data_IF_253929249062
#
_entry.id   IF_253929249062
#
_cell.length_a   1.000
_cell.length_b   1.000
_cell.length_c   1.000
_cell.angle_alpha   90.00
_cell.angle_beta   90.00
_cell.angle_gamma   90.00
#
_symmetry.space_group_name_H-M   'P 1'
#
loop_
_entity.id
_entity.type
_entity.pdbx_description
1 polymer ?
#
# COMPACT_ATOMS: atom_id res chain seq x y z
N UNK A 1 -17.81 18.87 12.75
CA UNK A 1 -17.44 18.34 11.46
C UNK A 1 -17.32 17.18 10.82
N UNK A 2 -18.22 16.98 10.33
CA UNK A 2 -18.52 15.56 10.20
C UNK A 2 -17.34 14.68 9.94
N UNK A 3 -17.11 13.54 10.51
CA UNK A 3 -16.25 12.45 9.75
C UNK A 3 -17.27 11.26 9.70
N UNK A 4 -17.86 11.30 7.91
CA UNK A 4 -18.78 10.80 7.52
C UNK A 4 -17.98 10.66 5.90
N UNK A 5 -18.40 9.18 5.77
CA UNK A 5 -17.62 8.99 4.22
C UNK A 5 -16.59 8.29 4.26
N UNK A 6 -15.77 7.81 5.59
CA UNK A 6 -14.69 6.60 5.46
C UNK A 6 -15.09 5.14 5.71
N UNK A 7 -15.50 4.69 4.64
CA UNK A 7 -15.69 2.99 5.11
C UNK A 7 -14.77 2.69 6.26
N UNK A 8 -15.44 1.76 7.35
CA UNK A 8 -14.89 1.05 8.71
C UNK A 8 -13.92 0.18 7.97
N UNK A 9 -13.71 -0.81 6.58
CA UNK A 9 -13.05 -1.83 6.25
C UNK A 9 -12.21 -1.08 5.72
N UNK A 10 -11.52 0.40 5.34
CA UNK A 10 -10.73 0.52 4.55
C UNK A 10 -9.30 0.98 5.12
N UNK A 11 -7.90 0.59 4.64
CA UNK A 11 -7.00 1.11 5.16
C UNK A 11 -7.00 2.71 5.11
N UNK A 12 -6.79 3.32 5.61
CA UNK A 12 -6.22 4.68 5.77
C UNK A 12 -5.42 5.12 5.72
N UNK A 13 -4.78 5.95 4.76
CA UNK A 13 -3.46 6.54 5.33
C UNK A 13 -3.42 8.29 4.85
N UNK A 14 -3.05 8.76 5.77
CA UNK A 14 -2.77 10.34 6.38
C UNK A 14 -1.62 10.82 5.48
N UNK A 15 -1.94 11.56 4.67
CA UNK A 15 -0.99 12.50 4.01
C UNK A 15 -0.64 13.93 4.58
N UNK A 16 0.22 14.09 4.63
CA UNK A 16 0.64 15.63 5.03
C UNK A 16 1.36 16.05 4.05
N UNK A 17 1.52 17.10 3.49
CA UNK A 17 2.45 18.13 2.86
C UNK A 17 2.86 19.48 3.62
N UNK A 18 3.83 20.03 3.69
CA UNK A 18 4.34 21.05 4.13
C UNK A 18 5.66 21.70 3.20
N UNK A 19 5.37 22.70 2.58
CA UNK A 19 6.61 22.90 1.35
C UNK A 19 7.53 22.66 1.94
N UNK A 20 9.18 22.48 1.35
CA UNK A 20 10.03 22.25 1.89
C UNK A 20 10.91 21.91 3.29
N UNK A 21 9.51 21.19 3.79
CA UNK A 21 9.78 19.99 5.34
C UNK A 21 9.32 18.96 5.35
N UNK A 22 8.23 18.70 5.05
CA UNK A 22 7.09 17.05 4.94
C UNK A 22 6.54 16.71 3.36
N UNK A 23 6.74 16.17 2.99
CA UNK A 23 6.17 15.87 2.11
C UNK A 23 5.65 14.26 1.90
N UNK A 24 4.64 13.17 1.72
CA UNK A 24 4.03 12.46 1.91
C UNK A 24 2.77 12.18 0.67
N UNK A 25 3.33 11.34 0.17
CA UNK A 25 2.31 10.84 -1.29
C UNK A 25 2.70 9.53 -1.82
N UNK A 26 1.26 9.03 -2.17
CA UNK A 26 1.10 7.80 -2.81
C UNK A 26 1.85 7.54 -4.06
N UNK A 27 2.71 6.21 -4.65
CA UNK A 27 3.49 6.40 -5.55
C UNK A 27 2.67 5.74 -6.86
N UNK A 28 1.98 4.75 -6.16
CA UNK A 28 0.92 3.70 -6.95
C UNK A 28 0.02 3.61 -5.83
N UNK A 29 -0.96 2.88 -6.24
CA UNK A 29 -2.23 2.51 -5.58
C UNK A 29 -3.53 2.84 -5.74
N UNK A 30 -4.63 1.73 -6.33
CA UNK A 30 -6.47 2.47 -6.10
C UNK A 30 -6.97 3.23 -5.31
N UNK A 31 -7.28 4.65 -4.77
CA UNK A 31 -7.72 5.30 -4.06
C UNK A 31 -9.12 5.14 -4.25
N UNK A 32 -9.66 4.52 -3.12
CA UNK A 32 -11.10 4.19 -2.84
C UNK A 32 -11.88 5.57 -2.47
N UNK A 33 -11.28 6.27 -1.58
CA UNK A 33 -11.60 7.14 -0.68
C UNK A 33 -10.65 8.47 -0.56
N UNK A 34 -11.27 9.56 -0.56
CA UNK A 34 -10.28 10.81 -0.21
C UNK A 34 -11.13 11.85 0.54
N UNK A 35 -10.45 12.11 1.77
CA UNK A 35 -11.31 12.89 2.65
C UNK A 35 -9.88 14.16 3.15
N UNK A 36 -10.33 15.33 2.48
CA UNK A 36 -9.36 16.62 2.47
C UNK A 36 -9.92 17.20 4.41
N UNK A 37 -8.59 17.03 5.11
CA UNK A 37 -8.74 17.34 6.33
C UNK A 37 -8.99 19.30 7.09
N UNK A 38 -7.54 19.75 5.83
CA UNK A 38 -7.37 21.12 5.78
C UNK A 38 -6.47 20.87 4.46
N UNK A 39 -5.40 22.17 4.57
CA UNK A 39 -4.47 22.22 3.44
C UNK A 39 -3.39 21.83 3.27
N UNK A 40 -2.94 20.98 4.26
CA UNK A 40 -1.61 20.80 4.54
C UNK A 40 -1.80 19.03 4.57
N UNK A 41 -3.09 18.45 5.20
CA UNK A 41 -3.19 17.37 4.93
C UNK A 41 -4.70 16.31 4.58
N UNK A 42 -4.77 15.22 4.45
CA UNK A 42 -6.12 14.83 3.40
C UNK A 42 -5.88 12.85 4.31
N UNK A 43 -6.57 12.39 4.18
CA UNK A 43 -6.48 10.55 4.47
C UNK A 43 -7.24 10.40 3.17
N UNK A 44 -6.49 9.16 2.73
CA UNK A 44 -6.86 8.33 1.63
C UNK A 44 -7.36 7.27 2.35
N UNK A 45 -8.36 6.43 1.55
CA UNK A 45 -8.91 5.01 1.85
C UNK A 45 -8.50 3.86 0.79
N UNK A 46 -8.26 2.67 0.76
CA UNK A 46 -7.79 1.76 0.10
C UNK A 46 -8.85 0.61 0.34
N UNK A 47 -9.59 0.10 -0.27
CA UNK A 47 -10.20 -1.10 -0.20
C UNK A 47 -9.60 -2.43 0.43
N UNK A 48 -9.75 -3.58 0.96
CA UNK A 48 -9.38 -4.72 1.40
C UNK A 48 -8.59 -5.48 -0.07
N UNK A 49 -7.47 -6.05 0.58
CA UNK A 49 -6.35 -6.40 -0.62
C UNK A 49 -5.94 -5.27 -1.82
N UNK A 50 -6.31 -4.23 -1.87
CA UNK A 50 -5.26 -3.30 -2.38
C UNK A 50 -4.10 -3.07 -1.89
N UNK A 51 -3.00 -3.28 -3.52
CA UNK A 51 -1.72 -2.75 -2.55
C UNK A 51 -1.82 -1.63 -3.49
N UNK A 52 -0.99 -0.58 -2.65
CA UNK A 52 -0.22 0.52 -3.15
C UNK A 52 1.01 0.49 -2.06
N UNK A 53 1.69 2.11 -2.52
CA UNK A 53 3.12 2.30 -2.26
C UNK A 53 3.57 3.85 -1.62
N UNK A 54 3.26 4.13 -0.04
CA UNK A 54 3.40 5.11 0.38
C UNK A 54 4.79 5.45 0.47
N UNK A 55 5.13 7.01 0.21
CA UNK A 55 6.38 7.42 0.14
C UNK A 55 6.44 8.41 1.27
N UNK A 56 7.44 9.18 2.06
CA UNK A 56 7.25 9.57 3.12
C UNK A 56 9.17 10.18 3.17
N UNK A 57 8.86 11.33 2.62
CA UNK A 57 10.01 12.30 3.09
C UNK A 57 9.73 13.68 3.45
N UNK A 58 11.19 13.75 4.24
CA UNK A 58 11.22 14.88 5.20
C UNK A 58 12.58 15.74 5.38
N UNK A 59 12.47 16.62 5.33
CA UNK A 59 14.04 17.49 5.75
C UNK A 59 13.72 17.97 7.05
N UNK A 60 14.79 17.95 8.10
CA UNK A 60 15.00 18.70 8.91
C UNK A 60 16.02 19.69 8.94
N UNK A 61 16.04 21.05 9.94
CA UNK A 61 16.86 22.18 9.50
C UNK A 61 18.39 21.74 10.00
N UNK A 62 18.34 20.69 10.52
CA UNK A 62 19.86 19.74 10.37
C UNK A 62 20.52 19.10 9.87
N UNK A 63 20.10 19.15 8.19
CA UNK A 63 20.70 18.30 7.19
C UNK A 63 20.21 16.76 7.73
N UNK A 64 19.69 16.46 8.10
CA UNK A 64 18.90 14.84 8.31
C UNK A 64 17.40 14.77 7.84
N UNK A 65 17.85 14.42 6.21
CA UNK A 65 16.50 14.02 5.15
C UNK A 65 16.45 12.66 5.38
N UNK A 66 15.17 12.44 5.96
CA UNK A 66 14.19 11.21 6.08
C UNK A 66 13.49 10.96 4.84
N UNK A 67 13.86 9.77 4.19
CA UNK A 67 13.64 9.31 2.58
C UNK A 67 13.15 7.86 3.33
N UNK A 68 11.45 6.98 2.92
CA UNK A 68 11.21 6.08 3.01
C UNK A 68 10.03 5.77 2.79
N UNK A 69 9.80 4.63 1.82
CA UNK A 69 9.18 3.91 1.12
C UNK A 69 8.33 2.42 1.54
N UNK A 70 7.27 2.45 1.50
CA UNK A 70 6.51 1.30 1.88
C UNK A 70 5.32 0.87 1.01
N UNK A 71 5.57 -0.64 0.57
CA UNK A 71 4.93 -1.05 -0.07
C UNK A 71 3.76 -2.09 0.94
N UNK A 72 2.55 -1.61 0.67
CA UNK A 72 1.34 -2.12 1.89
C UNK A 72 0.72 -3.07 0.95
N UNK A 73 -0.09 -3.89 1.30
CA UNK A 73 -1.68 -4.97 0.77
C UNK A 73 -2.37 -3.59 2.18
N UNK A 74 -3.51 -3.86 1.77
CA UNK A 74 -4.57 -2.91 2.72
C UNK A 74 -5.28 -4.30 3.22
N UNK A 75 -5.54 -4.17 4.34
CA UNK A 75 -5.71 -5.49 5.24
C UNK A 75 -7.44 -5.25 5.20
N UNK A 76 -8.23 -6.62 4.98
CA UNK A 76 -9.78 -6.77 5.84
C UNK A 76 -9.82 -6.96 7.56
N UNK A 77 -10.97 -6.56 7.82
CA UNK A 77 -11.47 -6.32 9.11
C UNK A 77 -11.35 -7.77 9.43
N UNK A 78 -10.51 -7.81 10.81
CA UNK A 78 -10.36 -8.82 11.39
C UNK A 78 -8.94 -9.92 10.97
N UNK A 79 -8.32 -9.33 9.60
CA UNK A 79 -6.79 -9.79 9.25
C UNK A 79 -5.96 -9.70 10.63
N UNK A 80 -4.57 -10.21 10.54
CA UNK A 80 -3.50 -9.88 11.06
C UNK A 80 -2.70 -8.69 10.25
N UNK A 81 -2.56 -7.86 10.84
CA UNK A 81 -1.74 -6.44 10.49
C UNK A 81 -0.64 -6.12 11.33
N UNK A 82 0.03 -5.32 10.60
CA UNK A 82 1.25 -4.71 11.09
C UNK A 82 1.13 -2.85 11.35
N UNK A 83 1.57 -2.15 12.47
CA UNK A 83 1.03 -0.80 12.63
C UNK A 83 1.81 0.09 11.76
N UNK A 84 1.77 0.78 11.08
CA UNK A 84 2.45 2.23 10.76
C UNK A 84 2.40 3.26 10.96
N UNK A 85 3.17 4.39 11.47
CA UNK A 85 3.02 5.55 11.23
C UNK A 85 2.03 6.18 10.42
N UNK A 86 0.87 6.75 10.39
CA UNK A 86 0.05 7.37 9.03
C UNK A 86 -1.07 6.31 8.61
N UNK A 87 -1.05 5.20 8.59
CA UNK A 87 -1.61 4.30 8.37
C UNK A 87 -2.83 3.29 9.22
N UNK A 88 -3.89 3.41 9.32
CA UNK A 88 -5.07 2.81 10.15
C UNK A 88 -5.42 1.55 9.51
N UNK A 89 -5.84 0.69 10.08
CA UNK A 89 -5.03 0.11 11.48
C UNK A 89 -3.62 -0.49 11.16
N UNK A 90 -3.65 -0.36 10.02
CA UNK A 90 -2.30 -0.46 9.56
C UNK A 90 -1.99 -1.25 8.14
N UNK A 91 -0.91 -2.56 7.44
CA UNK A 91 -0.94 -3.58 6.65
C UNK A 91 -0.43 -4.29 6.63
N UNK A 92 -0.31 -5.26 6.00
CA UNK A 92 0.33 -6.65 5.16
C UNK A 92 1.68 -5.58 4.64
N UNK A 93 2.75 -5.44 5.26
CA UNK A 93 3.59 -5.07 4.57
C UNK A 93 4.65 -6.07 3.45
N UNK A 94 4.64 -5.31 2.83
CA UNK A 94 5.74 -6.32 1.40
C UNK A 94 6.53 -6.02 1.02
N UNK A 95 6.73 -4.77 1.33
CA UNK A 95 8.05 -3.72 1.44
C UNK A 95 8.40 -2.34 2.42
N UNK A 96 9.10 -2.23 3.05
CA UNK A 96 9.93 -1.35 4.04
C UNK A 96 11.02 -0.83 3.72
N UNK A 97 11.47 0.11 3.19
CA UNK A 97 12.55 0.84 3.07
C UNK A 97 12.99 2.44 3.29
N UNK A 98 13.95 2.52 3.89
CA UNK A 98 14.84 3.90 4.43
C UNK A 98 16.34 3.96 3.71
N UNK A 99 15.99 5.35 3.48
CA UNK A 99 17.48 5.85 3.05
C UNK A 99 17.32 6.12 1.66
N UNK A 100 17.89 7.35 1.06
CA UNK A 100 17.52 8.38 -0.63
C UNK A 100 17.95 7.42 -1.94
N UNK A 101 18.94 6.30 -1.35
CA UNK A 101 19.81 5.43 -2.33
C UNK A 101 19.31 4.15 -2.34
N UNK A 102 18.30 3.14 -1.26
CA UNK A 102 17.35 2.19 -1.32
C UNK A 102 16.36 2.69 -2.02
N UNK A 103 15.38 3.28 -1.15
CA UNK A 103 14.16 4.45 -1.91
C UNK A 103 14.61 4.53 -3.53
N UNK A 104 15.20 5.59 -3.88
CA UNK A 104 15.47 5.54 -5.45
C UNK A 104 15.63 4.31 -6.37
N UNK A 105 16.10 3.39 -5.61
CA UNK A 105 16.11 1.99 -6.33
C UNK A 105 14.72 1.06 -6.33
N UNK A 106 13.75 1.42 -5.13
CA UNK A 106 12.64 0.81 -5.41
C UNK A 106 11.85 2.21 -6.53
N UNK A 107 11.88 3.18 -6.32
CA UNK A 107 11.10 3.85 -7.70
C UNK A 107 11.61 4.41 -8.52
N UNK A 108 12.36 3.34 -8.99
CA UNK A 108 13.44 2.78 -10.70
C UNK A 108 12.77 1.51 -10.64
N UNK A 109 12.19 0.83 -9.84
CA UNK A 109 11.87 -0.17 -9.88
C UNK A 109 10.34 -0.22 -10.25
N UNK A 110 9.90 0.44 -9.64
CA UNK A 110 8.49 1.22 -10.02
C UNK A 110 8.38 1.50 -11.28
N UNK A 111 9.21 2.77 -11.72
CA UNK A 111 8.84 3.17 -13.15
C UNK A 111 9.33 2.11 -14.13
N UNK A 112 9.68 1.04 -14.08
CA UNK A 112 10.50 -0.02 -14.71
C UNK A 112 9.14 -0.96 -14.65
N UNK A 113 8.31 -1.13 -13.84
CA UNK A 113 7.39 -2.49 -14.30
C UNK A 113 5.93 -1.08 -14.66
N UNK A 114 5.60 -0.02 -14.72
CA UNK A 114 4.75 0.91 -14.93
C UNK A 114 5.46 1.04 -17.07
N UNK A 115 6.61 1.33 -17.74
CA UNK A 115 7.13 0.82 -18.51
C UNK A 115 6.81 -0.40 -19.42
N UNK A 116 6.77 -1.54 -18.48
CA UNK A 116 5.95 -2.95 -19.70
C UNK A 116 4.34 -3.02 -19.75
N UNK A 117 3.72 -1.60 -18.97
CA UNK A 117 2.15 -1.04 -19.35
C UNK A 117 1.46 -2.32 -18.27
N UNK A 118 2.28 -2.10 -16.82
CA UNK A 118 1.62 -3.21 -15.66
C UNK A 118 1.25 -2.13 -14.85
N UNK A 119 0.39 -1.78 -14.11
CA UNK A 119 0.04 -1.71 -12.96
C UNK A 119 0.67 -1.86 -11.83
N UNK A 120 1.83 -1.57 -10.74
CA UNK A 120 2.44 -1.88 -9.61
C UNK A 120 1.28 -2.39 -9.27
N UNK A 121 0.45 -1.88 -8.70
CA UNK A 121 -0.70 -2.59 -7.69
C UNK A 121 -0.83 -3.88 -7.64
N UNK A 122 -1.29 -4.47 -9.30
CA UNK A 122 -1.93 -5.34 -9.61
C UNK A 122 -0.39 -6.68 -9.79
N UNK A 123 0.99 -6.20 -9.41
CA UNK A 123 2.35 -6.82 -9.25
C UNK A 123 1.64 -8.01 -8.01
N UNK A 124 2.53 -9.56 -8.11
CA UNK A 124 2.58 -10.17 -7.47
C UNK A 124 2.83 -9.74 -5.90
N UNK A 125 2.63 -10.20 -5.17
CA UNK A 125 2.86 -9.75 -3.84
C UNK A 125 4.16 -10.26 -3.18
N UNK A 126 4.48 -11.17 -3.65
CA UNK A 126 6.07 -12.29 -3.50
C UNK A 126 6.83 -11.31 -4.03
N UNK A 127 6.57 -10.70 -5.52
CA UNK A 127 7.97 -9.82 -6.09
C UNK A 127 8.20 -8.26 -5.07
N UNK A 128 7.78 -8.21 -4.66
CA UNK A 128 7.34 -7.04 -3.72
C UNK A 128 8.36 -7.33 -2.41
N UNK A 129 8.08 -8.49 -1.88
CA UNK A 129 8.86 -8.67 -0.87
C UNK A 129 10.45 -9.39 -0.78
N UNK A 130 10.28 -9.68 -2.14
CA UNK A 130 11.76 -10.12 -2.88
C UNK A 130 12.54 -9.21 -3.41
N UNK A 131 11.67 -7.78 -3.72
CA UNK A 131 12.71 -6.79 -3.70
C UNK A 131 13.54 -6.45 -2.26
N UNK A 132 12.70 -6.73 -1.20
CA UNK A 132 12.91 -5.70 0.35
C UNK A 132 14.08 -6.95 0.54
N UNK A 133 13.75 -8.39 0.73
CA UNK A 133 14.50 -8.95 1.48
C UNK A 133 16.01 -8.62 0.12
N UNK A 134 15.92 -8.84 -0.72
CA UNK A 134 17.33 -8.65 -1.40
C UNK A 134 18.33 -7.05 -1.10
N UNK A 135 17.23 -5.76 -1.05
CA UNK A 135 17.66 -4.70 -0.72
C UNK A 135 18.02 -4.77 0.26
N UNK A 136 17.84 -5.28 1.32
CA UNK A 136 17.99 -4.80 3.27
C UNK A 136 19.45 -5.69 3.23
N UNK A 137 19.82 -6.41 2.22
CA UNK A 137 21.21 -7.31 2.34
C UNK A 137 22.13 -6.87 1.16
N UNK A 138 21.19 -5.43 0.11
CA UNK A 138 22.32 -4.88 -0.64
C UNK A 138 22.85 -5.97 -1.20
N UNK A 139 21.85 -7.27 -1.80
CA UNK A 139 22.10 -7.63 -3.14
C UNK A 139 21.11 -7.63 -4.32
N UNK A 140 21.84 -7.59 -5.39
CA UNK A 140 20.92 -7.83 -6.84
C UNK A 140 19.35 -8.60 -6.97
N UNK A 141 18.50 -8.18 -6.75
CA UNK A 141 17.13 -8.59 -7.25
C UNK A 141 16.38 -8.91 -8.63
N UNK A 142 16.14 -9.75 -8.79
CA UNK A 142 15.40 -10.24 -10.18
C UNK A 142 14.10 -9.36 -10.39
N UNK A 143 14.29 -8.35 -11.94
CA UNK A 143 13.13 -7.78 -12.61
C UNK A 143 12.18 -8.60 -12.62
N UNK A 144 10.94 -7.73 -12.56
CA UNK A 144 9.82 -8.20 -12.88
C UNK A 144 9.29 -8.15 -14.65
N UNK A 145 9.19 -9.44 -14.98
CA UNK A 145 8.67 -9.47 -16.31
C UNK A 145 6.73 -9.97 -16.62
N UNK A 146 7.10 -9.35 -17.56
CA UNK A 146 5.69 -9.36 -18.00
C UNK A 146 4.75 -10.47 -18.31
N UNK A 147 6.05 -12.08 -18.01
CA UNK A 147 5.56 -13.29 -17.97
C UNK A 147 5.28 -13.73 -17.08
N UNK A 148 6.17 -13.19 -15.49
CA UNK A 148 6.01 -13.43 -14.32
C UNK A 148 4.59 -12.65 -14.02
N UNK A 149 4.25 -11.65 -14.48
CA UNK A 149 2.74 -11.22 -14.39
C UNK A 149 1.68 -12.06 -14.88
N UNK A 150 1.44 -12.29 -16.29
CA UNK A 150 0.77 -13.55 -16.38
C UNK A 150 0.61 -14.78 -16.20
N UNK A 151 1.66 -15.28 -15.44
CA UNK A 151 1.72 -16.62 -14.50
C UNK A 151 1.37 -16.19 -13.09
N UNK A 152 1.47 -14.85 -12.63
CA UNK A 152 0.70 -14.51 -11.30
C UNK A 152 -0.55 -14.36 -11.49
N UNK A 153 -1.44 -13.68 -12.84
CA UNK A 153 -2.89 -12.98 -13.12
C UNK A 153 -3.49 -14.67 -13.50
N UNK A 154 -3.00 -16.12 -13.89
CA UNK A 154 -3.40 -17.05 -13.60
C UNK A 154 -3.79 -17.31 -12.53
N UNK A 155 -2.72 -17.52 -11.48
CA UNK A 155 -2.91 -18.13 -10.23
C UNK A 155 -4.22 -17.33 -9.31
N UNK A 156 -4.38 -15.95 -9.39
CA UNK A 156 -5.23 -15.20 -9.20
C UNK A 156 -6.52 -15.95 -9.21
N UNK A 157 -7.05 -15.93 -10.56
CA UNK A 157 -7.82 -16.51 -11.09
C UNK A 157 -8.24 -17.76 -10.78
N UNK A 158 -7.43 -18.71 -9.89
CA UNK A 158 -7.54 -20.09 -9.14
C UNK A 158 -8.20 -20.27 -8.17
N UNK A 159 -7.53 -19.65 -7.60
CA UNK A 159 -7.75 -19.07 -5.97
C UNK A 159 -9.07 -18.84 -5.64
N UNK A 160 -10.05 -19.29 -4.75
CA UNK A 160 -11.66 -19.13 -4.62
C UNK A 160 -11.06 -17.68 -3.40
N UNK A 161 -12.09 -17.28 -3.94
CA UNK A 161 -11.83 -15.86 -2.67
C UNK A 161 -13.27 -16.57 -1.34
N UNK A 162 -12.40 -17.54 -0.48
CA UNK A 162 -12.76 -17.35 0.79
C UNK A 162 -12.89 -16.44 1.77
N UNK A 163 -14.08 -15.62 1.36
CA UNK A 163 -15.03 -15.19 2.28
C UNK A 163 -16.21 -14.42 1.82
N UNK A 164 -16.92 -14.99 1.47
CA UNK A 164 -18.95 -14.89 1.07
C UNK A 164 -19.50 -14.82 2.38
N UNK A 165 -19.18 -14.08 3.19
CA UNK A 165 -20.14 -13.78 4.10
C UNK A 165 -21.20 -15.05 4.63
N UNK A 166 -21.22 -15.67 5.77
CA UNK A 166 -22.03 -16.41 6.31
C UNK A 166 -23.57 -15.58 6.34
N UNK A 167 -24.07 -15.59 5.82
CA UNK A 167 -25.76 -14.75 5.93
C UNK A 167 -26.23 -15.34 7.16
N UNK A 168 -26.44 -13.92 8.44
CA UNK A 168 -27.15 -14.47 9.46
C UNK A 168 -28.94 -14.60 9.29
N UNK A 169 -28.90 -16.00 9.01
CA UNK A 169 -30.18 -16.26 9.29
C UNK A 169 -30.69 -16.57 10.69
N UNK A 170 -31.17 -15.24 11.25
CA UNK A 170 -32.32 -14.68 11.94
C UNK A 170 -33.11 -13.98 12.10
N UNK A 171 -34.10 -14.54 11.61
CA UNK A 171 -35.84 -14.14 12.21
C UNK A 171 -36.46 -15.73 11.70
N UNK A 172 -37.64 -15.92 12.23
CA UNK A 172 -38.00 -15.30 13.49
C UNK A 172 -39.67 -15.31 12.79
N UNK A 173 -40.48 -16.31 12.89
CA UNK A 173 -41.72 -16.38 12.59
C UNK A 173 -42.53 -17.57 13.01
N UNK A 174 -43.47 -16.93 14.02
CA UNK A 174 -44.32 -17.58 15.07
C UNK A 174 -45.78 -18.48 14.25
N UNK A 175 -46.60 -18.90 15.23
CA UNK A 175 -47.55 -18.50 15.33
C UNK A 175 -47.95 -18.24 16.95
#
# INVERSE_FOLDING_TARGET
MHVDSISSDHTLVELTWREKRIEHWIRFGRIAEEQRIDRHRRIIGFSPGSIFAFVRWAANDYGTVVSRIDILRAVAVGEAFQTLPFVRPGGDILLRIYGWPKVETVLNTIDAIEALGIDPAEVAPDHWRHVHNRLSVNEPFRTYTSEQHRAWLKRRSILPIADKTMGNDRNGGTP
#
